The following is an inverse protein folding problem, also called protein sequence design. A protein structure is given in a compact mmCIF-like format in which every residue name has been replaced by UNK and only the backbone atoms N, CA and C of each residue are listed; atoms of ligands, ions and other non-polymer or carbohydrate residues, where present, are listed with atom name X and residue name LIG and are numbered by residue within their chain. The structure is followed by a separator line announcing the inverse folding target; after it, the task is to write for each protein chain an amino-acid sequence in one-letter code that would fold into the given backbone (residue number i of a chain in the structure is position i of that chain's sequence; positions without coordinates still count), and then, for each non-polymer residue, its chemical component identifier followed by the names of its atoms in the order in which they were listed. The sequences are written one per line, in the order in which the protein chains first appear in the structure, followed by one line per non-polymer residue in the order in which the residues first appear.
data_IF_345976110793
#
_entry.id   IF_345976110793
#
_cell.length_a   1.000
_cell.length_b   1.000
_cell.length_c   1.000
_cell.angle_alpha   90.00
_cell.angle_beta   90.00
_cell.angle_gamma   90.00
#
_symmetry.space_group_name_H-M   'P 1'
#
loop_
_entity.id
_entity.type
_entity.pdbx_description
1 polymer ?
#
# COMPACT_ATOMS: atom_id res chain seq x y z
N UNK A 1 -14.58 4.98 6.42
CA UNK A 1 -13.40 4.25 7.69
C UNK A 1 -12.27 3.16 6.98
N UNK A 2 -11.87 3.65 5.48
CA UNK A 2 -10.67 3.21 4.77
C UNK A 2 -9.76 4.14 5.17
N UNK A 3 -9.81 5.35 5.56
CA UNK A 3 -9.26 6.42 5.87
C UNK A 3 -8.31 6.48 7.37
N UNK A 4 -9.37 5.82 8.57
CA UNK A 4 -8.83 5.50 9.92
C UNK A 4 -7.92 4.23 10.07
N UNK A 5 -8.24 3.38 9.59
CA UNK A 5 -7.83 1.97 9.58
C UNK A 5 -5.80 2.60 8.83
N UNK A 6 -6.09 3.47 7.49
CA UNK A 6 -4.76 3.86 7.36
C UNK A 6 -3.90 4.75 8.18
N UNK A 7 -4.67 5.91 8.88
CA UNK A 7 -4.02 6.59 9.93
C UNK A 7 -3.48 5.84 11.23
N UNK A 8 -4.62 4.86 11.63
CA UNK A 8 -4.26 4.15 12.57
C UNK A 8 -2.72 2.83 12.55
N UNK A 9 -2.90 2.84 11.23
CA UNK A 9 -1.68 1.80 10.95
C UNK A 9 -0.18 2.53 10.62
N UNK A 10 -0.40 3.55 10.11
CA UNK A 10 0.49 5.02 10.06
C UNK A 10 1.14 5.33 11.37
N UNK A 11 -0.03 5.70 12.69
CA UNK A 11 0.80 6.18 13.63
C UNK A 11 1.12 4.61 14.55
N UNK A 12 1.03 3.65 14.26
CA UNK A 12 1.51 2.38 15.15
C UNK A 12 2.71 2.27 14.49
N UNK A 13 3.41 2.54 13.11
CA UNK A 13 4.07 2.37 12.35
C UNK A 13 5.73 3.57 13.43
N UNK A 14 4.71 4.51 13.19
CA UNK A 14 5.79 5.68 13.83
C UNK A 14 6.24 5.19 15.41
N UNK A 15 5.63 4.56 16.04
CA UNK A 15 5.84 3.63 17.42
C UNK A 15 6.38 2.63 17.61
N UNK A 16 6.40 1.35 16.69
CA UNK A 16 7.04 0.59 16.97
C UNK A 16 8.72 0.72 16.01
N UNK A 17 8.53 1.68 15.12
CA UNK A 17 9.78 1.44 13.84
C UNK A 17 11.27 2.04 14.96
N UNK A 18 10.98 2.54 15.84
CA UNK A 18 12.11 3.78 16.28
C UNK A 18 12.15 2.29 17.61
N UNK A 19 11.12 1.80 18.61
CA UNK A 19 11.65 0.66 19.50
C UNK A 19 12.14 -0.41 18.92
N UNK A 20 12.22 -0.71 17.93
CA UNK A 20 12.73 -1.99 17.18
C UNK A 20 14.27 -1.53 16.44
N UNK A 21 14.12 -0.42 16.00
CA UNK A 21 15.83 -0.10 15.46
C UNK A 21 16.46 0.54 16.32
N UNK A 22 15.76 0.53 17.80
CA UNK A 22 16.78 0.95 19.13
C UNK A 22 17.15 -0.09 19.70
N UNK A 23 16.27 -0.96 19.29
CA UNK A 23 16.75 -2.19 19.90
C UNK A 23 18.04 -3.19 19.02
N UNK A 24 17.40 -3.29 17.98
CA UNK A 24 18.48 -3.73 17.36
C UNK A 24 20.29 -2.95 17.05
N UNK A 25 19.92 -1.76 17.32
CA UNK A 25 21.27 -0.77 16.74
C UNK A 25 21.79 -1.33 18.45
N UNK A 26 21.71 -1.66 19.52
CA UNK A 26 22.13 -1.17 20.59
C UNK A 26 22.72 -2.95 20.70
N UNK A 27 21.83 -3.86 20.44
CA UNK A 27 22.65 -5.30 20.21
C UNK A 27 23.58 -5.41 19.14
N UNK A 28 23.57 -5.33 17.93
CA UNK A 28 24.27 -5.46 16.93
C UNK A 28 25.09 -4.50 16.06
N UNK A 29 24.86 -2.79 16.21
CA UNK A 29 24.90 -2.04 15.52
C UNK A 29 24.36 -1.76 14.23
N UNK A 30 25.06 -0.62 13.40
CA UNK A 30 24.32 0.07 12.61
C UNK A 30 23.77 -0.77 11.51
N UNK A 31 24.72 -1.54 10.70
CA UNK A 31 24.41 -2.48 10.02
C UNK A 31 23.33 -3.70 9.83
N UNK A 32 22.99 -4.07 11.23
CA UNK A 32 21.78 -5.13 10.43
C UNK A 32 20.38 -3.99 10.58
N UNK A 33 20.48 -2.94 11.29
CA UNK A 33 18.88 -1.94 11.21
C UNK A 33 19.36 -1.65 9.15
N UNK A 34 20.69 -1.24 9.26
CA UNK A 34 20.23 -1.01 7.52
C UNK A 34 19.75 -1.42 6.55
N UNK A 35 20.61 -3.26 7.12
CA UNK A 35 19.42 -4.12 6.31
C UNK A 35 18.28 -4.38 6.12
N UNK A 36 17.65 -4.47 7.55
CA UNK A 36 16.29 -4.92 7.87
C UNK A 36 15.63 -3.88 7.31
N UNK A 37 16.09 -1.94 7.18
CA UNK A 37 15.19 -1.00 6.71
C UNK A 37 15.05 -1.40 4.98
N UNK A 38 16.28 -1.83 4.66
CA UNK A 38 16.27 -2.34 2.91
C UNK A 38 15.34 -3.46 2.67
N UNK A 39 15.55 -4.19 3.66
CA UNK A 39 14.37 -5.39 3.50
C UNK A 39 12.81 -5.14 3.43
N UNK A 40 12.69 -4.24 4.40
CA UNK A 40 11.16 -3.49 4.40
C UNK A 40 10.76 -2.94 3.53
N UNK A 41 11.84 -1.89 2.38
CA UNK A 41 11.65 -1.21 1.72
C UNK A 41 11.31 -2.35 0.40
N UNK A 42 12.29 -3.51 -0.16
CA UNK A 42 11.90 -4.41 -0.61
C UNK A 42 10.69 -5.06 -0.54
N UNK A 43 10.20 -5.43 -0.07
CA UNK A 43 9.06 -6.24 0.75
C UNK A 43 7.88 -5.12 0.06
N UNK A 44 7.88 -3.73 0.73
CA UNK A 44 6.80 -3.06 -0.10
C UNK A 44 6.95 -2.83 -1.42
N UNK A 45 7.94 -2.49 -1.98
CA UNK A 45 8.11 -2.58 -3.84
C UNK A 45 7.81 -3.85 -4.18
N UNK A 46 7.84 -5.11 -3.67
CA UNK A 46 6.98 -6.21 -4.13
C UNK A 46 5.77 -6.63 -4.13
N UNK A 47 5.08 -6.21 -2.76
CA UNK A 47 3.68 -5.28 -2.38
C UNK A 47 3.35 -4.68 -3.61
N UNK A 48 3.73 -3.82 -3.94
CA UNK A 48 3.67 -2.24 -4.56
C UNK A 48 3.10 -3.11 -6.38
N UNK A 49 4.43 -4.15 -6.49
CA UNK A 49 4.44 -4.39 -8.05
C UNK A 49 3.13 -5.24 -7.86
N UNK A 50 2.95 -6.55 -7.20
CA UNK A 50 1.53 -7.27 -7.09
C UNK A 50 0.56 -7.00 -7.18
N UNK A 51 0.26 -6.21 -6.67
CA UNK A 51 -1.31 -4.87 -5.72
C UNK A 51 -1.29 -4.07 -7.20
N UNK A 52 -0.14 -3.97 -8.66
CA UNK A 52 0.04 -3.32 -9.04
C UNK A 52 -1.07 -3.14 -10.26
N UNK A 53 -1.69 -4.22 -10.52
CA UNK A 53 -2.69 -4.38 -11.22
C UNK A 53 -4.31 -4.43 -10.61
N UNK A 54 -4.29 -4.11 -9.38
CA UNK A 54 -5.67 -3.88 -8.46
C UNK A 54 -5.05 -2.66 -8.32
N UNK A 55 -4.16 -1.74 -7.81
CA UNK A 55 -4.08 -0.09 -8.07
C UNK A 55 -3.77 0.71 -9.06
N UNK A 56 -4.36 -0.06 -10.20
CA UNK A 56 -4.31 0.72 -11.30
C UNK A 56 -6.01 0.76 -11.68
N UNK A 57 -6.45 1.47 -11.32
CA UNK A 57 -7.96 1.40 -11.17
C UNK A 57 -8.71 0.09 -11.99
N UNK A 58 -9.49 -0.56 -11.68
CA UNK A 58 -10.68 -0.83 -12.28
C UNK A 58 -10.77 -0.13 -12.98
N UNK A 59 -10.93 -0.06 -14.66
CA UNK A 59 -11.15 0.66 -15.36
C UNK A 59 -12.75 1.06 -15.09
N UNK A 60 -13.18 1.94 -14.40
CA UNK A 60 -14.23 2.52 -13.40
C UNK A 60 -15.33 3.27 -15.05
N UNK A 61 -14.33 3.67 -15.86
CA UNK A 61 -14.64 4.57 -17.05
C UNK A 61 -14.97 3.48 -18.13
N UNK A 62 -16.00 2.46 -18.34
CA UNK A 62 -16.70 2.56 -19.99
C UNK A 62 -15.98 3.72 -20.65
N UNK A 63 -15.05 2.68 -21.74
CA UNK A 63 -14.54 3.52 -23.15
C UNK A 63 -15.61 4.15 -23.56
N UNK A 64 -15.90 5.72 -23.73
CA UNK A 64 -16.72 6.75 -24.48
C UNK A 64 -17.49 5.64 -25.81
N UNK A 65 -18.82 5.34 -25.46
CA UNK A 65 -19.74 4.73 -26.41
C UNK A 65 -19.65 3.14 -26.49
N UNK A 66 -19.09 2.78 -25.39
CA UNK A 66 -19.38 1.30 -25.04
C UNK A 66 -20.43 1.03 -23.76
N UNK A 67 -21.52 0.35 -23.89
CA UNK A 67 -22.31 0.12 -23.05
C UNK A 67 -21.97 -0.88 -21.85
N UNK A 68 -21.63 -0.46 -20.44
CA UNK A 68 -21.64 -0.71 -19.20
C UNK A 68 -22.29 -1.03 -18.27
N UNK A 69 -22.83 -2.59 -18.37
CA UNK A 69 -23.96 -3.55 -18.19
C UNK A 69 -24.22 -3.50 -16.71
N UNK A 70 -24.86 -2.40 -16.05
CA UNK A 70 -24.87 -2.53 -14.60
C UNK A 70 -26.14 -3.09 -14.01
N UNK A 71 -26.24 -4.39 -12.92
CA UNK A 71 -27.62 -5.05 -12.42
C UNK A 71 -28.84 -4.16 -12.67
N UNK A 72 -29.09 -2.86 -12.48
CA UNK A 72 -30.05 -1.48 -12.91
C UNK A 72 -30.17 -0.69 -13.61
N UNK A 73 -29.45 -1.30 -14.93
CA UNK A 73 -29.44 -0.40 -16.13
C UNK A 73 -28.55 0.10 -16.79
N UNK A 74 -28.64 0.90 -17.81
CA UNK A 74 -27.05 1.15 -18.69
C UNK A 74 -27.21 2.45 -18.84
N UNK A 75 -25.82 3.34 -17.86
CA UNK A 75 -25.72 4.41 -18.19
C UNK A 75 -24.80 4.88 -19.41
N UNK A 76 -24.87 5.73 -20.05
CA UNK A 76 -23.96 6.35 -21.14
C UNK A 76 -23.33 7.29 -20.72
N UNK A 77 -22.10 7.60 -21.03
CA UNK A 77 -21.29 8.23 -20.75
C UNK A 77 -21.48 8.94 -22.45
N UNK A 78 -21.68 10.50 -22.08
CA UNK A 78 -21.24 11.06 -22.83
C UNK A 78 -20.07 11.89 -23.00
#
# INVERSE_FOLDING_TARGET
MMQGLHSFGGSISQLVAPIITTYLFQHSGYQYVMVLQICILCFAFILVIGFYKRLVPLQMKPAPGKSAKYKNGVFYTM
#
